data_IF_278715261886
#
_entry.id   IF_278715261886
#
_cell.length_a   1.000
_cell.length_b   1.000
_cell.length_c   1.000
_cell.angle_alpha   90.00
_cell.angle_beta   90.00
_cell.angle_gamma   90.00
#
_symmetry.space_group_name_H-M   'P 1'
#
loop_
_entity.id
_entity.type
_entity.pdbx_description
1 polymer ?
#
# COMPACT_ATOMS: atom_id res chain seq x y z
N UNK A 1 16.55 -13.65 -1.48
CA UNK A 1 17.24 -12.20 -1.58
C UNK A 1 18.74 -12.58 -1.28
N UNK A 2 19.00 -13.58 -0.78
CA UNK A 2 20.58 -14.29 -0.32
C UNK A 2 21.56 -14.38 -1.36
N UNK A 3 20.69 -15.36 -2.20
CA UNK A 3 21.44 -15.78 -3.28
C UNK A 3 21.07 -16.01 -4.53
N UNK A 4 19.81 -15.92 -4.81
CA UNK A 4 19.90 -16.00 -6.28
C UNK A 4 19.82 -14.37 -7.03
N UNK A 5 19.14 -13.81 -6.00
CA UNK A 5 19.14 -12.36 -6.96
C UNK A 5 19.62 -11.19 -5.36
N UNK A 6 20.77 -11.20 -5.02
CA UNK A 6 21.01 -10.52 -3.47
C UNK A 6 20.71 -9.01 -3.75
N UNK A 7 19.90 -8.60 -3.08
CA UNK A 7 19.87 -7.12 -2.43
C UNK A 7 21.30 -6.33 -2.17
N UNK A 8 21.41 -5.41 -3.11
CA UNK A 8 22.38 -4.36 -2.94
C UNK A 8 22.18 -3.37 -1.37
N UNK A 9 22.35 -4.05 -0.68
CA UNK A 9 22.52 -2.79 0.49
C UNK A 9 22.91 -1.97 0.37
N UNK A 10 24.19 -2.03 0.51
CA UNK A 10 25.43 -1.24 0.03
C UNK A 10 25.04 0.16 -0.86
N UNK A 11 24.48 -0.12 -1.93
CA UNK A 11 23.97 0.85 -2.71
C UNK A 11 23.00 1.36 -2.83
N UNK A 12 22.35 0.80 -1.36
CA UNK A 12 20.84 1.15 -1.12
C UNK A 12 21.22 2.14 0.09
N UNK A 13 21.84 1.92 1.07
CA UNK A 13 22.49 2.68 1.72
C UNK A 13 22.66 4.02 1.81
N UNK A 14 23.60 4.41 0.36
CA UNK A 14 24.49 4.83 -0.21
C UNK A 14 23.39 6.25 -1.01
N UNK A 15 22.54 5.79 -1.34
CA UNK A 15 21.16 6.39 -2.09
C UNK A 15 20.87 7.58 -1.29
N UNK A 16 20.72 8.63 -2.35
CA UNK A 16 19.84 9.99 -1.60
C UNK A 16 18.28 9.61 -1.97
N UNK A 17 18.00 8.69 -2.31
CA UNK A 17 16.72 7.98 -2.57
C UNK A 17 15.75 7.93 -1.01
N UNK A 18 14.97 9.26 -0.86
CA UNK A 18 14.10 8.36 0.68
C UNK A 18 13.22 7.64 0.09
N UNK A 19 13.20 6.30 0.83
CA UNK A 19 12.01 4.99 0.67
C UNK A 19 11.29 5.16 1.86
N UNK A 20 10.15 5.52 1.50
CA UNK A 20 8.96 5.13 2.76
C UNK A 20 7.69 4.28 1.95
N UNK A 21 7.45 3.44 3.44
CA UNK A 21 6.52 2.45 3.32
C UNK A 21 5.32 2.66 4.38
N UNK A 22 4.06 2.59 3.79
CA UNK A 22 2.80 2.76 4.74
C UNK A 22 2.44 1.55 5.50
N UNK A 23 1.92 1.08 6.64
CA UNK A 23 1.86 0.45 7.79
C UNK A 23 0.11 0.58 7.64
N UNK A 24 -0.21 -0.21 8.75
CA UNK A 24 -1.77 -0.41 8.69
C UNK A 24 -1.46 -0.42 10.38
N UNK A 25 -1.70 0.66 11.57
CA UNK A 25 -1.40 0.00 12.53
C UNK A 25 -2.65 -0.61 13.11
N UNK A 26 -2.93 -1.66 13.47
CA UNK A 26 -4.17 -2.68 13.71
C UNK A 26 -4.93 -2.49 15.06
N UNK A 27 -4.36 -1.62 15.83
CA UNK A 27 -5.08 -1.09 17.20
C UNK A 27 -5.69 0.48 17.19
N UNK A 28 -5.16 1.17 15.95
CA UNK A 28 -5.77 2.45 16.33
C UNK A 28 -6.43 2.69 14.89
N UNK A 29 -6.26 1.51 13.67
CA UNK A 29 -6.68 2.02 12.37
C UNK A 29 -6.28 2.69 10.92
N UNK A 30 -4.90 3.48 11.72
CA UNK A 30 -4.41 4.69 10.87
C UNK A 30 -3.09 4.15 10.61
N UNK A 31 -3.12 4.53 9.33
CA UNK A 31 -1.55 4.78 8.62
C UNK A 31 -0.45 5.26 9.38
N UNK A 32 0.64 4.61 9.54
CA UNK A 32 1.95 4.87 10.26
C UNK A 32 2.80 4.41 9.17
N UNK A 33 3.81 5.79 8.80
CA UNK A 33 4.66 5.94 7.29
C UNK A 33 5.85 5.73 8.11
N UNK A 34 6.99 5.02 7.46
CA UNK A 34 8.26 4.38 7.77
C UNK A 34 9.43 4.66 7.07
N UNK A 35 10.20 4.99 7.25
CA UNK A 35 11.41 5.48 5.99
C UNK A 35 11.77 4.70 6.47
N UNK A 36 12.77 3.73 5.14
CA UNK A 36 13.24 2.73 5.52
C UNK A 36 14.90 3.23 5.15
N UNK A 37 15.57 2.98 5.65
CA UNK A 37 17.10 3.22 5.54
C UNK A 37 18.13 2.11 6.00
N UNK A 38 17.86 1.10 6.28
CA UNK A 38 18.40 -0.54 6.31
C UNK A 38 17.46 -1.59 5.65
N UNK A 39 17.42 -1.78 4.82
CA UNK A 39 16.43 -2.61 4.03
C UNK A 39 16.37 -4.50 5.41
N UNK A 40 17.57 -4.79 5.43
CA UNK A 40 17.64 -5.93 6.67
C UNK A 40 17.63 -5.66 8.25
N UNK A 41 18.00 -4.82 8.78
CA UNK A 41 17.30 -3.78 9.82
C UNK A 41 16.12 -4.11 9.94
N UNK A 42 14.96 -3.18 8.79
CA UNK A 42 14.16 -3.05 8.91
C UNK A 42 13.11 -4.11 7.72
N UNK A 43 13.91 -4.98 8.24
CA UNK A 43 12.55 -5.90 7.45
C UNK A 43 11.31 -6.36 7.75
N UNK A 44 10.89 -6.08 9.38
CA UNK A 44 9.42 -6.41 9.61
C UNK A 44 8.75 -5.30 8.81
N UNK A 45 9.30 -3.82 8.72
CA UNK A 45 8.29 -3.03 8.01
C UNK A 45 8.01 -3.09 6.74
N UNK A 46 8.92 -3.87 5.72
CA UNK A 46 8.74 -4.24 4.77
C UNK A 46 7.88 -5.69 4.27
N UNK A 47 8.29 -6.36 5.61
CA UNK A 47 6.96 -7.09 5.73
C UNK A 47 5.37 -7.06 5.90
N UNK A 48 5.39 -5.99 6.82
CA UNK A 48 4.17 -5.36 7.35
C UNK A 48 3.62 -4.48 6.30
N UNK A 49 4.11 -3.93 5.58
CA UNK A 49 3.60 -3.43 3.94
C UNK A 49 2.47 -3.86 3.54
N UNK A 50 3.23 -5.12 3.09
CA UNK A 50 2.49 -6.07 1.98
C UNK A 50 1.58 -7.48 3.08
N UNK A 51 2.09 -7.21 4.31
CA UNK A 51 1.02 -8.27 5.12
C UNK A 51 -0.68 -8.01 4.89
N UNK A 52 -1.31 -8.80 3.98
CA UNK A 52 -2.63 -8.84 3.58
C UNK A 52 -3.88 -9.46 4.38
N UNK A 53 -3.96 -8.71 4.77
CA UNK A 53 -5.44 -9.82 6.16
C UNK A 53 -5.86 -10.86 5.74
N UNK A 54 -5.91 -11.93 6.60
CA UNK A 54 -6.47 -13.25 6.78
C UNK A 54 -5.45 -14.36 5.90
N UNK A 55 -4.70 -13.40 4.97
CA UNK A 55 -3.38 -14.08 3.83
C UNK A 55 -2.53 -14.21 4.79
N UNK A 56 -1.63 -13.06 5.47
CA UNK A 56 -0.67 -13.42 6.36
C UNK A 56 -0.69 -13.05 7.64
N UNK A 57 0.36 -13.18 8.36
CA UNK A 57 0.55 -12.90 9.96
C UNK A 57 0.34 -11.87 9.96
N UNK A 58 -0.23 -10.95 11.05
CA UNK A 58 -0.25 -9.61 12.09
C UNK A 58 1.67 -9.70 12.22
N UNK A 59 2.09 -8.41 11.61
CA UNK A 59 3.61 -8.23 12.17
C UNK A 59 3.45 -7.44 13.45
N UNK A 60 4.39 -7.25 14.00
CA UNK A 60 4.67 -7.14 15.55
C UNK A 60 6.04 -6.38 15.44
N UNK A 61 6.37 -5.02 15.44
CA UNK A 61 7.46 -3.88 15.39
C UNK A 61 7.32 -2.88 16.42
N UNK A 62 8.24 -3.05 17.93
CA UNK A 62 8.63 -2.19 18.96
C UNK A 62 7.46 -2.09 19.66
N UNK A 63 6.38 -3.30 19.90
CA UNK A 63 5.22 -3.88 20.87
C UNK A 63 3.74 -3.01 19.82
N UNK A 64 4.11 -2.58 18.69
CA UNK A 64 3.04 -2.43 18.05
C UNK A 64 2.50 -3.30 16.93
N UNK A 65 1.22 -3.84 16.45
CA UNK A 65 0.84 -4.49 15.50
C UNK A 65 0.62 -4.02 14.22
N UNK A 66 0.87 -4.57 13.10
CA UNK A 66 0.75 -3.97 12.25
C UNK A 66 0.27 -5.22 11.10
N UNK A 67 -0.14 -4.58 9.77
CA UNK A 67 -0.72 -5.13 8.59
C UNK A 67 -0.88 -4.06 7.30
N UNK A 68 -0.80 -5.02 6.01
CA UNK A 68 -0.96 -3.60 4.80
C UNK A 68 -0.99 -2.33 5.15
N UNK A 69 -0.63 -1.47 4.41
CA UNK A 69 -0.90 -0.20 4.53
C UNK A 69 -2.10 0.57 3.54
N UNK A 70 -2.46 -0.52 2.28
CA UNK A 70 -3.20 -0.02 2.06
C UNK A 70 -4.47 -0.75 2.65
N UNK A 71 -4.53 -0.73 3.38
CA UNK A 71 -5.73 -1.16 4.52
C UNK A 71 -6.51 0.34 4.69
N UNK A 72 -5.45 1.64 5.27
CA UNK A 72 -5.78 2.65 6.04
C UNK A 72 -5.67 3.22 5.04
N UNK A 73 -3.87 3.66 3.67
CA UNK A 73 -3.47 4.66 3.44
C UNK A 73 -3.01 3.66 2.29
N UNK A 74 -3.97 3.84 0.80
CA UNK A 74 -3.83 3.14 -1.12
C UNK A 74 -3.13 3.80 -1.35
N UNK A 75 -3.12 4.91 -1.16
CA UNK A 75 -2.09 5.57 -2.31
C UNK A 75 -2.25 7.08 -1.45
N UNK A 76 -0.73 6.61 -0.68
CA UNK A 76 -0.22 7.98 0.21
C UNK A 76 -0.22 9.28 -0.24
N UNK A 77 -0.82 9.78 -1.47
CA UNK A 77 -1.03 11.44 -1.84
C UNK A 77 -0.51 12.24 -0.72
N UNK A 78 -1.12 12.40 0.10
CA UNK A 78 -1.14 13.33 1.19
C UNK A 78 0.00 13.53 1.90
N UNK A 79 0.33 12.33 2.32
CA UNK A 79 1.80 11.93 2.57
C UNK A 79 3.17 12.64 1.88
N UNK A 80 2.72 12.14 0.62
CA UNK A 80 3.82 12.60 -0.64
C UNK A 80 3.77 14.15 -0.36
N UNK A 81 2.83 14.73 -0.55
CA UNK A 81 2.47 16.12 -0.57
C UNK A 81 3.28 16.54 0.90
N UNK A 82 2.70 16.50 1.63
CA UNK A 82 3.18 16.73 3.08
C UNK A 82 4.98 16.94 2.76
N UNK A 83 5.73 15.89 2.15
CA UNK A 83 6.91 15.87 2.59
C UNK A 83 8.07 17.11 1.74
N UNK A 84 6.65 17.60 0.76
CA UNK A 84 7.47 19.28 0.22
C UNK A 84 8.06 18.80 -1.10
N UNK A 85 8.21 17.90 -1.83
CA UNK A 85 8.77 17.70 -3.51
C UNK A 85 7.78 18.50 -4.11
N UNK A 86 8.80 19.18 -5.32
CA UNK A 86 8.15 19.96 -6.23
C UNK A 86 7.56 19.26 -7.02
N UNK A 87 7.73 18.00 -7.11
CA UNK A 87 7.15 17.33 -8.31
C UNK A 87 6.41 15.64 -7.92
N UNK A 88 5.50 15.17 -8.27
CA UNK A 88 5.20 13.81 -7.46
C UNK A 88 4.32 13.25 -8.83
N UNK A 89 5.36 12.26 -8.73
CA UNK A 89 4.38 11.06 -10.25
C UNK A 89 3.27 10.14 -9.14
N UNK A 90 2.50 9.59 -9.39
CA UNK A 90 1.48 8.87 -8.91
C UNK A 90 1.38 7.65 -10.06
N UNK A 91 2.06 6.35 -9.69
CA UNK A 91 1.42 5.38 -10.23
C UNK A 91 0.22 4.31 -9.58
N UNK A 92 -0.57 4.26 -10.31
CA UNK A 92 -2.06 3.46 -10.00
C UNK A 92 -1.91 2.41 -10.99
N UNK A 93 -2.26 1.14 -10.30
CA UNK A 93 -2.44 0.11 -10.84
C UNK A 93 -3.65 -0.35 -11.28
N UNK A 94 -4.69 0.32 -11.11
CA UNK A 94 -6.46 0.45 -11.88
C UNK A 94 -6.15 1.33 -12.90
N UNK A 95 -6.78 1.43 -13.88
CA UNK A 95 -7.59 2.42 -15.00
C UNK A 95 -8.69 3.77 -14.17
N UNK A 96 -8.95 4.68 -15.29
CA UNK A 96 -9.68 5.79 -14.59
C UNK A 96 -11.08 5.04 -14.39
N UNK A 97 -11.33 4.37 -14.96
CA UNK A 97 -13.19 4.14 -14.61
C UNK A 97 -13.41 3.01 -13.39
N UNK A 98 -12.24 2.53 -12.28
CA UNK A 98 -12.13 1.91 -11.62
C UNK A 98 -12.73 2.36 -10.28
N UNK A 99 -13.73 1.69 -9.51
CA UNK A 99 -14.41 2.22 -8.94
C UNK A 99 -14.22 0.92 -7.79
N UNK A 100 -13.80 0.92 -6.43
CA UNK A 100 -14.00 -0.06 -5.16
C UNK A 100 -15.52 0.13 -4.76
N UNK A 101 -16.03 -0.89 -4.58
CA UNK A 101 -17.47 -1.60 -4.21
C UNK A 101 -17.08 -2.19 -3.18
N UNK A 102 -18.01 -2.10 -1.59
CA UNK A 102 -17.93 -2.61 -0.47
C UNK A 102 -17.98 -3.64 -0.62
N UNK A 103 -17.49 -4.67 0.31
CA UNK A 103 -17.33 -5.80 0.44
C UNK A 103 -18.26 -6.98 1.63
N UNK A 104 -18.48 -7.91 1.61
CA UNK A 104 -18.93 -8.24 2.54
C UNK A 104 -17.90 -9.13 3.26
N UNK A 105 -17.71 -8.33 4.85
CA UNK A 105 -16.53 -8.06 5.41
C UNK A 105 -16.63 -8.98 7.05
N UNK A 106 -17.71 -10.00 7.37
CA UNK A 106 -17.91 -10.87 7.96
C UNK A 106 -16.82 -11.64 8.73
N UNK A 107 -16.31 -12.45 7.66
CA UNK A 107 -14.96 -13.20 8.50
C UNK A 107 -14.01 -12.56 9.22
N UNK A 108 -13.61 -10.73 7.83
CA UNK A 108 -12.78 -10.21 8.57
C UNK A 108 -13.22 -9.44 9.95
N UNK A 109 -14.57 -9.07 10.58
CA UNK A 109 -14.74 -8.81 11.51
C UNK A 109 -14.45 -10.30 12.79
N UNK A 110 -14.62 -11.43 12.48
CA UNK A 110 -14.49 -12.52 12.94
C UNK A 110 -13.06 -12.58 13.42
N UNK A 111 -12.13 -12.98 12.86
CA UNK A 111 -10.89 -12.62 12.46
C UNK A 111 -10.37 -11.48 13.72
N UNK A 112 -10.99 -9.90 13.20
CA UNK A 112 -10.07 -8.99 13.90
C UNK A 112 -11.34 -8.56 15.01
N UNK A 113 -11.85 -9.46 15.74
CA UNK A 113 -12.86 -8.67 16.50
C UNK A 113 -12.49 -7.82 17.39
N UNK A 114 -11.21 -8.27 18.29
CA UNK A 114 -10.48 -7.16 19.18
C UNK A 114 -9.71 -5.98 18.76
N UNK A 115 -9.97 -6.07 17.75
CA UNK A 115 -9.57 -4.32 17.26
C UNK A 115 -10.87 -3.51 15.95
N UNK A 116 -11.42 -2.94 16.99
CA UNK A 116 -13.15 -2.98 16.41
C UNK A 116 -12.28 -1.02 15.34
N UNK A 117 -11.31 -0.44 15.36
CA UNK A 117 -10.62 0.52 14.98
C UNK A 117 -10.18 0.09 13.26
N UNK A 118 -9.43 -1.09 13.35
CA UNK A 118 -8.88 -2.25 11.88
C UNK A 118 -10.55 -2.19 11.10
N UNK A 119 -11.60 -2.54 11.92
CA UNK A 119 -12.93 -3.21 11.29
C UNK A 119 -13.29 -1.76 10.56
N UNK A 120 -13.53 -0.76 11.46
CA UNK A 120 -13.89 0.08 10.79
C UNK A 120 -13.44 0.97 10.00
N UNK A 121 -12.03 0.67 9.37
CA UNK A 121 -10.99 1.55 8.48
C UNK A 121 -11.32 0.54 7.62
N UNK A 122 -11.15 -0.93 7.98
CA UNK A 122 -11.79 -1.87 6.54
C UNK A 122 -12.87 -1.58 5.68
N UNK A 123 -13.89 -1.33 6.86
CA UNK A 123 -15.30 -0.91 6.18
C UNK A 123 -15.16 -0.03 5.05
N UNK A 124 -14.50 0.75 6.03
CA UNK A 124 -14.91 2.62 5.31
C UNK A 124 -13.53 2.77 3.91
N UNK A 125 -12.93 1.76 4.00
CA UNK A 125 -11.95 1.31 2.67
C UNK A 125 -12.13 1.69 1.13
N UNK A 126 -12.92 1.22 0.96
CA UNK A 126 -13.59 1.65 -0.09
C UNK A 126 -14.02 3.13 -0.94
N UNK A 127 -14.45 3.44 0.10
CA UNK A 127 -14.71 5.22 0.20
C UNK A 127 -13.71 6.13 -0.25
N UNK A 128 -12.41 6.00 0.90
CA UNK A 128 -11.44 6.33 1.08
C UNK A 128 -10.57 6.25 -0.30
N UNK A 129 -10.45 4.98 -0.52
CA UNK A 129 -9.80 4.80 -1.47
C UNK A 129 -10.40 5.17 -2.81
N UNK A 130 -12.07 5.51 -3.09
CA UNK A 130 -12.48 6.36 -4.83
C UNK A 130 -12.40 7.81 -3.91
N UNK A 131 -12.14 8.08 -2.85
CA UNK A 131 -12.00 9.52 -2.61
C UNK A 131 -10.42 10.17 -3.10
N UNK A 132 -9.45 9.26 -2.39
CA UNK A 132 -8.33 9.15 -2.86
C UNK A 132 -7.53 9.78 -4.14
N UNK A 133 -8.71 8.52 -5.10
CA UNK A 133 -8.54 8.34 -6.69
C UNK A 133 -9.16 9.66 -7.59
N UNK A 134 -10.44 10.13 -6.84
CA UNK A 134 -10.79 11.53 -7.26
C UNK A 134 -10.07 12.76 -7.16
N UNK A 135 -9.27 12.88 -5.86
CA UNK A 135 -8.40 13.60 -5.31
C UNK A 135 -7.47 13.78 -6.42
N UNK A 136 -6.69 12.24 -7.18
CA UNK A 136 -5.46 12.05 -7.67
C UNK A 136 -6.03 12.90 -9.12
N UNK A 137 -7.26 12.55 -9.53
CA UNK A 137 -7.65 13.26 -10.92
C UNK A 137 -7.47 14.47 -10.78
N UNK A 138 -8.19 15.36 -10.14
CA UNK A 138 -8.26 16.41 -9.77
C UNK A 138 -7.11 17.23 -9.65
N UNK A 139 -5.95 16.73 -9.07
CA UNK A 139 -4.38 17.38 -9.07
C UNK A 139 -3.82 16.66 -10.63
N UNK A 140 -4.25 15.81 -11.28
CA UNK A 140 -3.80 15.80 -12.97
C UNK A 140 -4.28 16.64 -13.62
N UNK A 141 -5.48 17.28 -13.43
CA UNK A 141 -6.31 17.80 -14.12
C UNK A 141 -5.77 19.28 -14.56
N UNK A 142 -5.56 19.72 -12.84
CA UNK A 142 -4.90 20.88 -12.42
C UNK A 142 -3.27 21.06 -13.15
N UNK A 143 -3.02 19.97 -13.41
CA UNK A 143 -1.25 20.13 -13.61
C UNK A 143 -0.44 20.12 -12.68
N UNK A 144 -0.78 19.73 -11.17
CA UNK A 144 0.02 19.53 -10.45
C UNK A 144 0.65 18.15 -10.43
N UNK A 145 0.08 17.22 -10.60
CA UNK A 145 0.51 15.87 -10.10
C UNK A 145 1.06 14.97 -11.55
N UNK A 146 1.77 14.51 -11.78
CA UNK A 146 1.80 13.55 -13.07
C UNK A 146 0.96 12.41 -12.91
N UNK A 147 0.25 11.17 -13.39
CA UNK A 147 -0.32 10.14 -13.74
C UNK A 147 0.24 9.19 -14.26
N UNK A 148 0.98 8.14 -14.04
CA UNK A 148 0.67 6.70 -14.59
C UNK A 148 0.08 5.76 -14.33
N UNK A 149 -1.18 5.07 -15.19
CA UNK A 149 -2.23 4.52 -15.17
C UNK A 149 -2.40 3.14 -16.03
N UNK A 150 -2.45 2.02 -15.84
CA UNK A 150 -3.16 1.59 -17.34
C UNK A 150 -4.22 1.84 -17.91
N UNK A 151 -4.61 1.64 -19.21
CA UNK A 151 -5.55 2.12 -19.67
C UNK A 151 -6.81 1.12 -19.76
N UNK A 152 -6.52 0.10 -19.54
CA UNK A 152 -7.45 -1.15 -19.26
C UNK A 152 -7.67 -2.01 -18.18
N UNK A 153 -8.60 -2.81 -17.12
CA UNK A 153 -8.22 -3.52 -16.33
C UNK A 153 -7.46 -4.49 -16.99
N UNK A 154 -6.55 -5.00 -16.16
CA UNK A 154 -5.83 -6.39 -16.15
C UNK A 154 -6.69 -7.63 -15.50
N UNK A 155 -7.02 -8.22 -16.57
CA UNK A 155 -7.66 -9.64 -15.71
C UNK A 155 -7.46 -10.91 -15.46
N UNK A 156 -6.42 -10.13 -13.97
CA UNK A 156 -5.27 -10.54 -13.59
C UNK A 156 -5.82 -11.05 -11.82
N UNK A 157 -6.04 -12.05 -11.63
CA UNK A 157 -6.35 -12.08 -9.77
C UNK A 157 -5.15 -11.65 -9.25
N UNK A 158 -5.18 -11.26 -7.63
CA UNK A 158 -4.31 -10.50 -6.70
C UNK A 158 -3.51 -12.22 -6.46
N UNK A 159 -4.02 -13.33 -6.81
CA UNK A 159 -2.95 -14.56 -6.08
C UNK A 159 -2.86 -15.10 -7.47
N UNK A 160 -2.49 -14.82 -8.34
CA UNK A 160 -2.40 -15.68 -9.74
C UNK A 160 -0.86 -16.08 -9.80
N UNK A 161 -1.19 -17.42 -10.30
CA UNK A 161 0.13 -18.53 -10.08
C UNK A 161 0.26 -18.75 -11.61
N UNK A 162 -0.24 -18.53 -12.86
CA UNK A 162 -0.41 -18.95 -14.14
C UNK A 162 1.14 -17.94 -14.60
N UNK A 163 1.97 -18.35 -14.49
CA UNK A 163 3.02 -17.66 -15.22
C UNK A 163 2.79 -16.82 -16.81
N UNK A 164 2.28 -17.51 -17.50
CA UNK A 164 1.87 -17.24 -18.77
C UNK A 164 1.09 -16.15 -18.89
N UNK A 165 -0.05 -15.57 -17.91
CA UNK A 165 -0.64 -14.85 -18.19
C UNK A 165 0.06 -13.50 -17.77
N UNK A 166 0.72 -13.66 -16.62
CA UNK A 166 1.59 -12.72 -15.82
C UNK A 166 2.67 -12.42 -16.80
N UNK A 167 3.75 -12.74 -17.90
CA UNK A 167 4.27 -12.74 -18.63
C UNK A 167 3.72 -11.84 -20.12
N UNK A 168 2.29 -11.99 -20.21
CA UNK A 168 1.31 -11.67 -21.57
C UNK A 168 1.03 -10.03 -21.23
N UNK A 169 1.45 -9.44 -19.95
CA UNK A 169 1.33 -7.80 -19.87
C UNK A 169 3.02 -7.62 -20.14
#
# INVERSE_FOLDING_TARGET
>A
PFTLDPFDQATFAASQIDFWVTLTNIETGEPEYVKITDAFAQMEALRATSAMPMVSRVVEIAGKKYLDGGISDSIPLDKAMALGYDKIIVILTRPLDYSKKPSNNWLFKLFYRHYPKLIERWENRYAEYNQAVEKVIEMEKAGKIFVIRPTESLDISRLEKDLTKVQAM
#
